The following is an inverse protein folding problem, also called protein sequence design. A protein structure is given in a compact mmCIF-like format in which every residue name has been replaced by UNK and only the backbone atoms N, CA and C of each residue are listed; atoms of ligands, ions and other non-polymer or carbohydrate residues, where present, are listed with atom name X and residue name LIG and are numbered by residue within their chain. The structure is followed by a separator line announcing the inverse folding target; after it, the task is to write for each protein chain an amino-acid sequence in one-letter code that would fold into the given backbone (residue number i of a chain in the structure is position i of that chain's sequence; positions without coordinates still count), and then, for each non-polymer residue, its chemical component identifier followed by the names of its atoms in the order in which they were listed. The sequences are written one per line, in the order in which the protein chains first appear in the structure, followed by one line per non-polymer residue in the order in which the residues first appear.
data_IF_406002029605
#
_entry.id   IF_406002029605
#
_cell.length_a   1.000
_cell.length_b   1.000
_cell.length_c   1.000
_cell.angle_alpha   90.00
_cell.angle_beta   90.00
_cell.angle_gamma   90.00
#
_symmetry.space_group_name_H-M   'P 1'
#
loop_
_entity.id
_entity.type
_entity.pdbx_description
1 polymer ?
#
# COMPACT_ATOMS: atom_id res chain seq x y z
N UNK A 1 -29.59 -0.18 25.28
CA UNK A 1 -28.26 -0.04 25.70
C UNK A 1 -27.47 -0.63 25.07
N UNK A 2 -26.69 0.12 23.77
CA UNK A 2 -25.99 -0.26 23.07
C UNK A 2 -25.01 0.01 22.55
N UNK A 3 -23.81 0.96 23.41
CA UNK A 3 -22.91 1.43 22.75
C UNK A 3 -21.56 0.92 21.67
N UNK A 4 -22.25 1.44 20.45
CA UNK A 4 -21.25 0.82 19.07
C UNK A 4 -20.34 1.71 19.19
N UNK A 5 -19.08 1.15 19.24
CA UNK A 5 -18.16 1.24 19.47
C UNK A 5 -17.80 1.96 18.58
N UNK A 6 -17.49 3.39 17.88
CA UNK A 6 -17.24 3.91 17.10
C UNK A 6 -15.05 4.11 16.80
N UNK A 7 -15.03 2.19 16.52
CA UNK A 7 -13.55 2.28 16.85
C UNK A 7 -13.47 2.87 15.56
N UNK A 8 -13.08 4.29 15.63
CA UNK A 8 -12.73 5.68 14.52
C UNK A 8 -11.40 4.84 14.29
N UNK A 9 -11.23 4.87 13.06
CA UNK A 9 -9.91 4.71 11.90
C UNK A 9 -8.94 5.92 12.01
N UNK A 10 -8.02 5.42 13.48
CA UNK A 10 -6.94 6.07 14.07
C UNK A 10 -6.00 5.36 12.64
N UNK A 11 -5.62 5.59 11.60
CA UNK A 11 -4.10 5.45 11.17
C UNK A 11 -3.61 5.90 12.40
N UNK A 12 -2.85 4.74 13.23
CA UNK A 12 -2.02 4.73 14.25
C UNK A 12 -0.82 5.81 13.79
N UNK A 13 -0.20 6.74 13.62
CA UNK A 13 1.13 7.10 13.70
C UNK A 13 2.34 6.51 14.02
N UNK A 14 2.23 5.28 13.98
CA UNK A 14 3.51 4.84 14.34
C UNK A 14 4.55 4.94 13.64
N UNK A 15 5.49 5.73 14.03
CA UNK A 15 6.87 6.25 13.63
C UNK A 15 7.67 5.09 13.54
N UNK A 16 8.21 4.57 12.06
CA UNK A 16 8.83 3.32 12.30
C UNK A 16 9.99 3.41 13.70
N UNK A 17 9.68 2.45 14.47
CA UNK A 17 10.23 2.02 15.75
C UNK A 17 11.79 1.36 14.77
N UNK A 18 12.70 2.17 14.89
CA UNK A 18 14.17 1.83 14.67
C UNK A 18 14.04 0.67 14.87
N UNK A 19 14.17 -0.36 16.16
CA UNK A 19 14.16 -1.35 16.45
C UNK A 19 12.99 -2.57 15.41
N UNK A 20 12.30 -2.38 15.38
CA UNK A 20 11.65 -3.17 14.80
C UNK A 20 11.33 -3.28 13.48
N UNK A 21 11.19 -2.16 13.23
CA UNK A 21 11.78 -1.98 11.17
C UNK A 21 13.42 -2.57 10.83
N UNK A 22 13.96 -2.21 11.87
CA UNK A 22 15.70 -2.95 11.55
C UNK A 22 15.68 -4.57 11.85
N UNK A 23 14.94 -5.04 12.64
CA UNK A 23 14.42 -6.26 12.51
C UNK A 23 13.85 -6.96 11.62
N UNK A 24 12.70 -6.60 11.06
CA UNK A 24 12.02 -6.93 9.70
C UNK A 24 13.00 -7.13 8.46
N UNK A 25 14.31 -5.91 8.67
CA UNK A 25 14.75 -5.59 7.50
C UNK A 25 16.03 -6.65 7.29
N UNK A 26 16.10 -7.25 8.49
CA UNK A 26 17.42 -8.13 9.05
C UNK A 26 16.89 -9.76 9.10
N UNK A 27 15.90 -9.89 9.35
CA UNK A 27 15.35 -11.15 9.62
C UNK A 27 15.24 -11.84 8.49
N UNK A 28 15.96 -13.18 8.09
CA UNK A 28 16.14 -14.26 7.06
C UNK A 28 14.79 -14.72 7.10
N UNK A 29 13.97 -14.39 5.19
CA UNK A 29 13.08 -14.80 4.82
C UNK A 29 12.37 -16.52 5.64
N UNK A 30 13.83 -16.89 5.96
CA UNK A 30 13.12 -18.50 6.41
C UNK A 30 12.55 -18.72 7.67
N UNK A 31 13.23 -17.52 8.27
CA UNK A 31 12.83 -17.33 9.99
C UNK A 31 11.42 -17.08 10.54
N UNK A 32 10.74 -16.39 9.13
CA UNK A 32 9.56 -15.55 9.73
C UNK A 32 8.52 -17.16 9.77
N UNK A 33 7.66 -17.61 10.47
CA UNK A 33 7.51 -18.80 10.79
C UNK A 33 6.31 -18.60 9.96
N UNK A 34 5.75 -19.85 9.13
CA UNK A 34 4.34 -19.79 8.69
C UNK A 34 3.34 -19.75 9.84
N UNK A 35 2.51 -18.31 9.91
CA UNK A 35 1.35 -18.15 10.41
C UNK A 35 -0.05 -18.71 10.16
N UNK A 36 -0.36 -19.47 11.39
CA UNK A 36 -1.85 -20.38 10.98
C UNK A 36 -2.72 -19.87 10.95
N UNK A 37 -2.55 -18.81 9.87
CA UNK A 37 -4.12 -17.97 9.88
C UNK A 37 -4.03 -17.90 8.45
N UNK A 38 -3.95 -18.27 7.52
CA UNK A 38 -3.84 -18.09 6.14
C UNK A 38 -5.00 -18.06 5.65
N UNK A 39 -6.47 -18.77 5.73
CA UNK A 39 -7.53 -18.48 5.03
C UNK A 39 -8.00 -17.26 5.82
N UNK A 40 -7.87 -17.02 6.82
CA UNK A 40 -8.25 -15.55 7.31
C UNK A 40 -7.54 -14.69 6.32
N UNK A 41 -6.69 -14.26 6.03
CA UNK A 41 -5.55 -13.86 4.98
C UNK A 41 -6.18 -13.61 3.40
N UNK A 42 -6.69 -15.12 3.09
CA UNK A 42 -7.12 -15.43 1.47
C UNK A 42 -9.10 -14.33 1.66
N UNK A 43 -9.51 -14.43 2.95
CA UNK A 43 -11.29 -14.11 2.80
C UNK A 43 -10.53 -12.28 3.15
N UNK A 44 -9.73 -11.11 4.19
CA UNK A 44 -8.95 -10.35 4.28
C UNK A 44 -8.85 -9.52 2.62
N UNK A 45 -8.22 -10.30 2.21
CA UNK A 45 -8.15 -10.16 0.43
C UNK A 45 -8.72 -9.77 -0.67
N UNK A 46 -9.94 -10.88 -0.15
CA UNK A 46 -11.00 -10.85 -1.02
C UNK A 46 -11.63 -9.43 -1.10
N UNK A 47 -12.18 -9.22 0.24
CA UNK A 47 -12.95 -8.62 1.10
C UNK A 47 -12.23 -6.75 0.58
N UNK A 48 -10.83 -6.94 0.71
CA UNK A 48 -10.34 -5.51 -0.07
C UNK A 48 -10.40 -5.57 -1.21
N UNK A 49 -10.02 -6.23 -2.14
CA UNK A 49 -10.00 -6.16 -3.62
C UNK A 49 -11.75 -5.38 -3.57
N UNK A 50 -12.60 -6.27 -3.28
CA UNK A 50 -14.37 -5.76 -3.41
C UNK A 50 -14.47 -4.03 -2.78
N UNK A 51 -14.00 -4.09 -1.97
CA UNK A 51 -13.71 -2.24 -1.20
C UNK A 51 -13.46 -1.46 -2.11
N UNK A 52 -12.09 -1.95 -2.86
CA UNK A 52 -11.37 -1.13 -3.59
C UNK A 52 -12.02 -1.00 -4.83
N UNK A 53 -12.50 -2.38 -5.20
CA UNK A 53 -13.20 -2.14 -6.61
C UNK A 53 -14.50 -1.29 -6.88
N UNK A 54 -15.57 -1.43 -5.62
CA UNK A 54 -16.46 -0.23 -4.96
C UNK A 54 -16.33 1.20 -5.41
N UNK A 55 -14.48 1.67 -5.15
CA UNK A 55 -14.34 2.60 -4.68
C UNK A 55 -13.91 2.99 -6.07
N UNK A 56 -13.21 2.34 -6.95
CA UNK A 56 -13.18 2.41 -8.20
C UNK A 56 -13.81 2.53 -9.04
N UNK A 57 -14.83 1.89 -9.02
CA UNK A 57 -16.41 2.26 -9.78
C UNK A 57 -17.36 3.21 -10.08
N UNK A 58 -16.60 3.90 -8.53
CA UNK A 58 -17.85 5.43 -8.44
C UNK A 58 -16.92 5.97 -9.72
N UNK A 59 -17.47 6.80 -10.52
CA UNK A 59 -18.03 7.86 -11.21
C UNK A 59 -18.23 9.32 -10.81
N UNK A 60 -19.02 9.49 -9.79
CA UNK A 60 -19.48 10.29 -8.99
C UNK A 60 -18.67 11.23 -8.39
N UNK A 61 -18.45 12.57 -8.15
CA UNK A 61 -18.55 13.38 -7.50
C UNK A 61 -16.51 13.02 -6.77
N UNK A 62 -15.82 12.82 -8.04
CA UNK A 62 -14.28 13.14 -7.86
C UNK A 62 -13.87 14.66 -8.12
N UNK A 63 -12.78 14.87 -6.68
CA UNK A 63 -12.64 16.28 -7.69
C UNK A 63 -10.97 15.98 -7.58
N UNK A 64 -10.91 16.68 -9.00
CA UNK A 64 -9.23 17.52 -9.73
C UNK A 64 -8.40 18.07 -8.52
N UNK A 65 -7.53 17.10 -8.06
CA UNK A 65 -6.73 18.41 -7.32
C UNK A 65 -5.29 18.75 -7.99
N UNK A 66 -4.87 18.10 -8.51
CA UNK A 66 -3.59 18.08 -9.40
C UNK A 66 -3.00 17.54 -10.70
N UNK A 67 -2.60 18.01 -11.40
CA UNK A 67 -2.09 17.54 -12.77
C UNK A 67 -0.96 17.98 -13.08
N UNK A 68 0.06 17.00 -13.95
CA UNK A 68 1.19 17.33 -14.21
C UNK A 68 1.21 18.72 -15.45
N UNK A 69 2.27 18.78 -15.64
CA UNK A 69 2.88 19.57 -16.77
C UNK A 69 2.34 19.43 -17.98
N UNK A 70 2.52 18.58 -18.62
CA UNK A 70 2.26 17.63 -19.67
C UNK A 70 0.92 17.29 -19.78
N UNK A 71 -0.11 17.67 -18.74
CA UNK A 71 -1.36 16.96 -18.73
C UNK A 71 -2.04 15.45 -18.92
N UNK A 72 -0.69 14.90 -18.65
CA UNK A 72 -1.34 13.48 -18.54
C UNK A 72 -1.30 12.08 -17.37
N UNK A 73 -0.95 12.75 -16.31
CA UNK A 73 -0.69 12.58 -14.77
C UNK A 73 -1.65 13.73 -14.44
N UNK A 74 -2.64 12.87 -13.72
CA UNK A 74 -3.86 13.55 -13.37
C UNK A 74 -4.70 12.92 -11.51
N UNK A 75 -4.51 13.81 -10.45
CA UNK A 75 -4.79 13.18 -9.77
C UNK A 75 -5.91 13.71 -9.28
N UNK A 76 -7.18 12.75 -8.77
CA UNK A 76 -8.24 13.04 -8.11
C UNK A 76 -8.28 12.49 -6.86
N UNK A 77 -9.38 13.51 -5.94
CA UNK A 77 -9.63 12.91 -4.71
C UNK A 77 -11.12 13.14 -4.25
N UNK A 78 -11.69 12.03 -3.31
CA UNK A 78 -13.17 12.21 -3.14
C UNK A 78 -13.12 11.83 -1.64
N UNK A 79 -13.95 12.14 -0.71
CA UNK A 79 -13.98 11.80 0.79
C UNK A 79 -14.87 10.95 0.34
N UNK A 80 -14.83 9.79 1.12
CA UNK A 80 -15.45 8.59 1.62
C UNK A 80 -15.81 8.48 3.13
N UNK A 81 -17.01 8.25 3.72
CA UNK A 81 -17.83 8.64 5.01
C UNK A 81 -16.61 7.15 6.13
N UNK A 82 -16.45 6.05 5.60
CA UNK A 82 -15.54 5.19 6.18
C UNK A 82 -14.39 5.12 5.50
N UNK A 83 -13.66 5.68 4.91
CA UNK A 83 -11.96 5.88 4.60
C UNK A 83 -11.45 7.37 4.61
N UNK A 84 -12.24 8.10 4.87
CA UNK A 84 -11.60 9.51 4.56
C UNK A 84 -11.62 9.79 3.44
N UNK A 85 -10.19 11.20 2.96
CA UNK A 85 -10.16 11.38 1.28
C UNK A 85 -9.26 10.36 0.92
N UNK A 86 -9.70 9.92 -0.20
CA UNK A 86 -8.96 9.12 -1.45
C UNK A 86 -8.49 9.76 -2.16
N UNK A 87 -7.26 9.43 -3.04
CA UNK A 87 -6.83 9.71 -4.26
C UNK A 87 -6.62 8.93 -4.81
N UNK A 88 -7.21 8.96 -6.11
CA UNK A 88 -6.83 8.21 -7.12
C UNK A 88 -5.99 9.40 -8.57
N UNK A 89 -4.67 8.32 -8.81
CA UNK A 89 -3.78 8.73 -9.84
C UNK A 89 -4.38 7.98 -11.62
N UNK A 90 -4.53 9.01 -12.57
CA UNK A 90 -4.62 8.16 -13.89
C UNK A 90 -3.30 8.94 -14.02
N UNK A 91 -2.40 8.14 -14.81
CA UNK A 91 -1.55 8.39 -15.88
C UNK A 91 -1.28 7.23 -16.93
N UNK A 92 -0.32 7.54 -18.09
CA UNK A 92 -0.14 6.87 -19.39
C UNK A 92 0.96 5.98 -18.96
N UNK A 93 1.15 5.03 -18.67
CA UNK A 93 2.74 4.30 -18.56
C UNK A 93 3.05 4.05 -20.09
N UNK A 94 4.00 4.33 -20.59
CA UNK A 94 4.39 3.39 -21.41
C UNK A 94 5.23 2.06 -21.71
N UNK A 95 5.11 1.21 -22.39
CA UNK A 95 5.50 0.08 -22.29
C UNK A 95 4.22 -1.55 -22.36
N UNK A 96 4.98 -2.35 -22.77
CA UNK A 96 4.22 -3.74 -22.77
C UNK A 96 4.06 -3.83 -21.17
N UNK A 97 1.98 -4.13 -21.29
CA UNK A 97 1.13 -4.46 -20.16
C UNK A 97 2.09 -5.41 -19.21
N UNK A 98 1.98 -6.41 -20.04
CA UNK A 98 3.17 -7.54 -19.25
C UNK A 98 4.23 -7.54 -18.61
N UNK A 99 5.22 -6.43 -18.87
CA UNK A 99 6.64 -6.14 -18.49
C UNK A 99 6.07 -5.20 -17.15
N UNK A 100 5.16 -4.25 -17.85
CA UNK A 100 4.45 -3.11 -16.30
C UNK A 100 4.23 -4.25 -15.35
N UNK A 101 3.01 -4.76 -15.65
CA UNK A 101 2.71 -5.83 -14.46
C UNK A 101 3.61 -6.43 -13.75
N UNK A 102 4.73 -7.20 -14.20
CA UNK A 102 5.72 -8.05 -13.90
C UNK A 102 7.07 -7.31 -13.14
N UNK A 103 6.81 -5.77 -13.19
CA UNK A 103 7.38 -4.73 -12.68
C UNK A 103 6.90 -4.35 -11.59
N UNK A 104 5.54 -4.38 -11.32
CA UNK A 104 4.72 -3.36 -10.20
C UNK A 104 4.49 -4.51 -9.55
N UNK A 105 3.78 -5.76 -9.64
CA UNK A 105 3.45 -7.21 -8.74
C UNK A 105 4.08 -8.33 -8.74
N UNK A 106 5.08 -8.38 -9.03
CA UNK A 106 5.78 -9.91 -9.44
C UNK A 106 6.92 -9.68 -8.57
N UNK A 107 7.82 -7.91 -8.96
CA UNK A 107 8.97 -7.36 -8.64
C UNK A 107 9.16 -6.49 -7.82
N UNK A 108 8.19 -6.98 -6.59
CA UNK A 108 8.05 -6.03 -5.51
C UNK A 108 8.98 -5.36 -4.51
N UNK A 109 10.13 -6.42 -4.79
CA UNK A 109 11.35 -5.92 -3.30
C UNK A 109 12.17 -5.02 -4.58
N UNK A 110 11.67 -4.98 -5.71
CA UNK A 110 13.26 -4.36 -6.43
C UNK A 110 12.26 -2.82 -6.39
N UNK A 111 11.14 -2.70 -5.58
CA UNK A 111 10.65 -1.22 -5.43
C UNK A 111 11.55 0.11 -5.56
N UNK A 112 12.84 -0.60 -4.36
CA UNK A 112 13.57 0.91 -3.75
C UNK A 112 14.29 1.50 -4.87
N UNK A 113 14.75 0.41 -6.00
CA UNK A 113 15.49 0.36 -7.11
C UNK A 113 14.89 1.36 -8.36
N UNK A 114 13.76 1.71 -8.14
CA UNK A 114 12.76 2.57 -9.10
C UNK A 114 11.78 3.85 -8.71
N UNK A 115 11.35 3.41 -7.59
CA UNK A 115 10.08 4.37 -6.82
C UNK A 115 11.28 5.10 -5.65
N UNK A 116 11.64 6.38 -5.58
CA UNK A 116 12.46 7.19 -5.13
C UNK A 116 11.63 7.29 -3.47
N UNK A 117 10.61 7.05 -3.25
CA UNK A 117 9.52 7.52 -2.48
C UNK A 117 10.22 5.71 -1.21
N UNK A 118 10.30 5.15 -1.64
CA UNK A 118 10.31 3.69 -1.34
C UNK A 118 11.74 3.64 -1.05
N UNK A 119 12.39 2.91 -0.12
CA UNK A 119 13.68 2.96 0.93
C UNK A 119 14.10 1.35 0.71
N UNK A 120 13.43 0.71 1.23
CA UNK A 120 13.44 -0.91 1.04
C UNK A 120 11.79 -1.63 1.19
N UNK A 121 11.32 -2.65 0.69
CA UNK A 121 10.17 -3.44 -0.10
C UNK A 121 11.03 -4.88 0.56
N UNK A 122 10.36 -5.67 1.42
CA UNK A 122 10.51 -7.01 1.26
C UNK A 122 9.45 -7.64 1.86
N UNK A 123 9.36 -9.34 0.75
CA UNK A 123 8.40 -9.95 1.23
C UNK A 123 8.61 -10.51 2.40
N UNK A 124 7.81 -10.80 3.66
CA UNK A 124 7.96 -11.57 4.88
C UNK A 124 7.34 -13.06 5.03
N UNK A 125 5.76 -12.86 4.30
CA UNK A 125 5.54 -14.44 4.13
C UNK A 125 4.81 -14.43 2.87
N UNK A 126 4.66 -15.70 2.05
CA UNK A 126 4.37 -16.05 0.94
C UNK A 126 2.95 -16.51 1.20
N UNK A 127 1.62 -15.88 0.65
CA UNK A 127 0.60 -17.12 1.12
C UNK A 127 0.25 -18.20 0.37
N UNK A 128 -0.11 -17.35 -0.97
CA UNK A 128 -0.24 -18.22 -2.22
C UNK A 128 0.70 -17.67 -3.57
N UNK A 129 0.01 -17.70 -4.57
CA UNK A 129 0.79 -17.37 -6.03
C UNK A 129 0.60 -15.55 -6.07
N UNK A 130 -0.68 -15.37 -5.50
CA UNK A 130 -0.86 -13.67 -5.84
C UNK A 130 -1.23 -13.10 -4.38
N UNK A 131 -0.60 -13.66 -3.50
CA UNK A 131 -1.50 -12.74 -2.07
C UNK A 131 -0.09 -13.20 -1.68
N UNK A 132 0.97 -12.20 -0.52
CA UNK A 132 1.89 -11.93 0.53
C UNK A 132 1.55 -11.35 1.42
N UNK A 133 2.06 -10.87 2.23
CA UNK A 133 2.94 -10.23 3.31
C UNK A 133 3.80 -9.57 3.13
N UNK A 134 3.80 -8.37 3.20
CA UNK A 134 5.36 -7.69 3.04
C UNK A 134 5.64 -6.39 3.55
N UNK A 135 6.43 -6.02 3.77
CA UNK A 135 7.31 -4.70 4.51
C UNK A 135 7.21 -3.56 3.27
N UNK A 136 7.65 -2.60 4.08
CA UNK A 136 8.09 -1.41 2.68
C UNK A 136 8.15 -0.31 3.85
N UNK A 137 9.45 0.33 3.54
CA UNK A 137 10.14 1.19 4.19
C UNK A 137 10.12 2.64 2.95
N UNK A 138 10.22 3.42 3.73
CA UNK A 138 9.75 4.71 3.07
C UNK A 138 11.21 5.46 3.20
N UNK A 139 11.48 6.56 2.55
CA UNK A 139 12.24 7.48 2.08
C UNK A 139 11.64 8.47 3.11
N UNK A 140 12.30 9.79 3.94
CA UNK A 140 11.83 11.45 3.95
C UNK A 140 11.36 12.09 3.06
N UNK A 141 10.40 12.59 3.22
CA UNK A 141 10.01 13.43 1.69
C UNK A 141 9.98 15.29 2.31
N UNK A 142 9.74 15.78 1.26
CA UNK A 142 9.82 17.20 1.39
C UNK A 142 11.10 17.68 2.23
N UNK A 143 11.84 17.48 2.04
CA UNK A 143 13.21 17.38 2.60
C UNK A 143 13.25 17.92 3.83
N UNK A 144 12.57 16.46 4.28
CA UNK A 144 12.61 16.25 5.58
C UNK A 144 11.90 16.23 6.71
N UNK A 145 10.65 17.46 5.96
CA UNK A 145 9.24 17.87 6.67
C UNK A 145 8.30 16.08 7.12
N UNK A 146 8.24 15.76 6.16
CA UNK A 146 7.80 14.40 5.96
C UNK A 146 8.79 13.31 6.37
N UNK A 147 8.57 12.88 7.86
CA UNK A 147 9.49 11.51 8.56
C UNK A 147 8.96 10.44 7.45
N UNK A 148 10.19 9.17 7.83
CA UNK A 148 9.84 7.93 7.50
C UNK A 148 8.85 7.30 7.85
N UNK A 149 8.21 6.63 7.14
CA UNK A 149 7.51 5.73 7.59
C UNK A 149 7.07 4.07 7.32
N UNK A 150 7.12 3.32 8.01
CA UNK A 150 6.99 1.96 7.64
C UNK A 150 5.31 1.44 7.79
N UNK A 151 5.83 0.26 6.86
CA UNK A 151 4.20 -0.83 6.25
C UNK A 151 4.45 -1.89 6.73
N UNK A 152 3.32 -2.74 7.31
CA UNK A 152 3.14 -4.18 6.69
C UNK A 152 2.04 -4.37 5.96
N UNK A 153 2.10 -4.71 4.79
CA UNK A 153 0.55 -4.57 3.66
C UNK A 153 0.52 -6.65 3.55
N UNK A 154 -0.59 -6.73 3.58
CA UNK A 154 -1.38 -7.58 2.47
C UNK A 154 -1.71 -6.94 1.17
N UNK A 155 -0.31 -7.46 0.45
CA UNK A 155 -0.26 -7.67 -1.06
C UNK A 155 -1.19 -8.37 -1.85
#
# INVERSE_FOLDING_TARGET
SDTEDANTGAIRDVRADSNLSQSLLYTPSSVIEDYDNVEDYEQQADEIVQKVWRIFKDNESWVQEAVSSNGRDVVFAKDFPKWGKVFRLTTIVPGNRDDIAEILFERQEDMSKWSPTVNDCRILQVINRNLYISYQLTNEQAQGIIAKRDFVNLS
#
